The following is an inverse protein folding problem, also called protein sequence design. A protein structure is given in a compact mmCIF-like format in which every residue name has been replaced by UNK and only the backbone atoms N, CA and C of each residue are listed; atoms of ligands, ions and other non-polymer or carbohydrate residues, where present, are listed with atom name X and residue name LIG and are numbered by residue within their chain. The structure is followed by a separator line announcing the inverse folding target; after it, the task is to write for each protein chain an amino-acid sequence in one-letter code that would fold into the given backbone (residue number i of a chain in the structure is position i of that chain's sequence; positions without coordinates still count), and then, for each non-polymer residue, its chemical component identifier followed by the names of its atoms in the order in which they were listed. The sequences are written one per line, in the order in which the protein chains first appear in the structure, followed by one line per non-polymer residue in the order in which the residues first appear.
data_IF_598526379522
#
_entry.id   IF_598526379522
#
_cell.length_a   1.000
_cell.length_b   1.000
_cell.length_c   1.000
_cell.angle_alpha   90.00
_cell.angle_beta   90.00
_cell.angle_gamma   90.00
#
_symmetry.space_group_name_H-M   'P 1'
#
loop_
_entity.id
_entity.type
_entity.pdbx_description
1 polymer ?
#
# COMPACT_ATOMS: atom_id res chain seq x y z
N UNK A 1 -21.93 -38.96 18.66
CA UNK A 1 -20.78 -38.56 18.02
C UNK A 1 -21.38 -36.84 17.48
N UNK A 2 -21.10 -36.05 18.43
CA UNK A 2 -21.11 -34.68 18.83
C UNK A 2 -20.68 -33.73 17.23
N UNK A 3 -21.58 -33.74 16.30
CA UNK A 3 -21.12 -33.15 15.55
C UNK A 3 -21.96 -31.60 15.53
N UNK A 4 -22.65 -30.64 16.48
CA UNK A 4 -23.09 -29.90 16.98
C UNK A 4 -21.51 -28.90 17.55
N UNK A 5 -20.82 -30.26 18.51
CA UNK A 5 -20.25 -29.16 19.12
C UNK A 5 -18.86 -28.76 18.09
N UNK A 6 -18.71 -29.41 17.20
CA UNK A 6 -17.72 -29.06 16.10
C UNK A 6 -18.09 -28.15 15.02
N UNK A 7 -19.10 -28.04 14.99
CA UNK A 7 -19.76 -26.60 13.74
C UNK A 7 -19.96 -25.34 14.65
N UNK A 8 -20.09 -25.68 16.13
CA UNK A 8 -20.45 -24.28 16.77
C UNK A 8 -18.82 -23.81 17.31
N UNK A 9 -17.92 -24.83 17.43
CA UNK A 9 -16.29 -23.86 17.41
C UNK A 9 -15.71 -23.58 16.06
N UNK A 10 -16.10 -24.19 15.08
CA UNK A 10 -15.86 -23.86 13.87
C UNK A 10 -16.35 -22.30 13.78
N UNK A 11 -17.65 -22.08 13.92
CA UNK A 11 -18.66 -20.75 13.86
C UNK A 11 -17.84 -19.76 15.09
N UNK A 12 -17.45 -20.28 16.06
CA UNK A 12 -16.47 -19.44 17.13
C UNK A 12 -15.14 -18.55 16.45
N UNK A 13 -14.69 -19.98 15.98
CA UNK A 13 -13.40 -19.68 15.08
C UNK A 13 -13.65 -18.84 14.01
N UNK A 14 -14.33 -18.85 13.00
CA UNK A 14 -14.66 -18.01 11.76
C UNK A 14 -15.24 -16.29 12.33
N UNK A 15 -15.82 -16.48 13.44
CA UNK A 15 -16.27 -15.03 14.43
C UNK A 15 -15.08 -14.22 14.46
N UNK A 16 -13.79 -15.01 14.84
CA UNK A 16 -12.72 -14.91 15.61
C UNK A 16 -11.79 -14.10 14.91
N UNK A 17 -11.60 -14.13 12.90
CA UNK A 17 -10.74 -13.91 11.99
C UNK A 17 -11.18 -12.95 11.39
N UNK A 18 -10.31 -12.12 11.04
CA UNK A 18 -10.67 -10.95 10.50
C UNK A 18 -11.15 -11.33 9.20
N UNK A 19 -11.66 -10.78 8.51
CA UNK A 19 -12.45 -11.23 6.97
C UNK A 19 -11.61 -10.34 5.78
N UNK A 20 -11.78 -11.16 4.79
CA UNK A 20 -10.60 -10.89 3.61
C UNK A 20 -10.60 -9.36 3.77
N UNK A 21 -12.03 -8.50 3.34
CA UNK A 21 -11.52 -7.35 3.38
C UNK A 21 -11.04 -6.11 4.60
N UNK A 22 -11.20 -6.66 5.90
CA UNK A 22 -10.36 -6.55 6.87
C UNK A 22 -8.99 -6.75 6.70
N UNK A 23 -8.84 -7.97 6.39
CA UNK A 23 -6.78 -8.17 5.80
C UNK A 23 -6.41 -7.27 4.92
N UNK A 24 -7.36 -7.32 4.19
CA UNK A 24 -6.37 -6.17 2.73
C UNK A 24 -6.71 -4.45 3.91
N UNK A 25 -7.49 -4.33 4.60
CA UNK A 25 -7.38 -2.88 5.12
C UNK A 25 -6.17 -2.73 5.94
N UNK A 26 -5.79 -4.03 6.91
CA UNK A 26 -4.52 -4.06 7.67
C UNK A 26 -3.83 -4.39 6.68
N UNK A 27 -2.99 -4.44 5.64
CA UNK A 27 -2.14 -4.61 5.16
C UNK A 27 -2.23 -3.35 4.39
N UNK A 28 -3.37 -2.25 3.80
CA UNK A 28 -3.08 -1.15 3.66
C UNK A 28 -2.63 -0.32 4.77
N UNK A 29 -3.13 -0.01 5.76
CA UNK A 29 -2.42 0.46 6.74
C UNK A 29 -0.84 0.36 6.81
N UNK A 30 -0.45 -1.22 7.15
CA UNK A 30 1.04 -1.52 7.26
C UNK A 30 1.79 -1.37 6.27
N UNK A 31 1.52 -1.37 4.94
CA UNK A 31 2.31 -0.90 3.55
C UNK A 31 2.25 0.71 3.31
N UNK A 32 1.13 1.37 3.86
CA UNK A 32 1.36 3.01 4.25
C UNK A 32 2.45 3.16 4.78
N UNK A 33 2.10 2.79 6.04
CA UNK A 33 3.34 3.13 7.25
C UNK A 33 4.56 2.65 6.86
N UNK A 34 5.38 1.05 6.15
CA UNK A 34 6.37 0.88 5.98
C UNK A 34 6.78 1.34 4.56
N UNK A 35 6.05 2.35 3.67
CA UNK A 35 6.47 2.92 2.32
C UNK A 35 6.96 4.59 3.24
N UNK A 36 6.24 5.06 3.85
CA UNK A 36 6.93 6.61 4.75
C UNK A 36 7.78 5.85 5.15
N UNK A 37 8.16 4.94 6.30
CA UNK A 37 9.69 4.78 6.48
C UNK A 37 10.46 4.16 5.36
N UNK A 38 10.47 3.79 4.66
CA UNK A 38 10.99 3.74 3.18
C UNK A 38 11.68 5.03 2.74
N UNK A 39 10.55 5.86 2.21
CA UNK A 39 10.81 7.39 1.95
C UNK A 39 11.26 8.20 3.03
N UNK A 40 11.17 8.17 4.59
CA UNK A 40 11.57 8.87 5.14
C UNK A 40 13.14 8.19 5.20
N UNK A 41 13.77 7.33 5.14
CA UNK A 41 14.75 7.02 4.93
C UNK A 41 15.84 6.91 3.93
N UNK A 42 15.09 6.83 2.84
CA UNK A 42 15.58 7.23 1.21
C UNK A 42 16.12 8.56 1.64
N UNK A 43 15.00 9.64 2.23
CA UNK A 43 15.55 11.08 1.83
C UNK A 43 16.49 11.45 3.03
N UNK A 44 16.17 10.59 4.13
CA UNK A 44 18.01 11.37 4.99
C UNK A 44 19.20 10.54 4.34
N UNK A 45 18.94 9.53 3.52
CA UNK A 45 20.56 9.34 3.09
C UNK A 45 20.80 9.46 1.61
N UNK A 46 19.61 10.11 1.31
CA UNK A 46 20.40 10.90 -0.17
C UNK A 46 20.29 12.41 0.01
N UNK A 47 19.35 13.27 0.79
CA UNK A 47 19.80 14.36 0.87
C UNK A 47 20.40 14.99 2.29
N UNK A 48 20.22 13.78 3.17
CA UNK A 48 21.51 14.34 4.70
C UNK A 48 20.41 14.81 6.00
N UNK A 49 19.17 15.60 5.08
CA UNK A 49 17.98 15.43 6.22
C UNK A 49 16.81 15.09 6.60
N UNK A 50 15.98 15.61 7.63
CA UNK A 50 15.31 14.54 7.62
C UNK A 50 13.73 15.62 7.27
N UNK A 51 13.05 14.99 5.70
CA UNK A 51 12.04 16.00 5.47
C UNK A 51 11.06 15.23 5.33
N UNK A 52 9.99 16.31 5.69
CA UNK A 52 8.49 15.19 5.91
C UNK A 52 8.41 14.61 4.41
N UNK A 53 7.72 13.50 4.11
CA UNK A 53 7.38 12.57 3.15
C UNK A 53 5.83 12.45 3.39
N UNK A 54 5.44 12.27 1.74
CA UNK A 54 3.97 11.84 1.82
C UNK A 54 3.06 12.85 1.49
N UNK A 55 1.98 12.83 1.09
CA UNK A 55 0.89 13.67 0.87
C UNK A 55 0.60 13.97 2.71
N UNK A 56 0.02 12.85 3.30
CA UNK A 56 -0.46 13.32 4.70
C UNK A 56 0.23 13.73 5.79
N UNK A 57 -0.69 14.27 6.67
CA UNK A 57 0.58 14.73 8.25
C UNK A 57 1.30 13.97 8.79
N UNK A 58 0.57 12.49 8.91
CA UNK A 58 0.98 11.56 9.71
C UNK A 58 1.72 10.66 9.13
N UNK A 59 2.62 9.92 9.55
CA UNK A 59 3.69 9.38 9.37
C UNK A 59 2.97 7.98 8.43
N UNK A 60 2.36 8.15 6.93
CA UNK A 60 1.85 7.17 5.88
C UNK A 60 1.28 7.63 5.39
N UNK A 61 1.93 6.85 4.02
CA UNK A 61 2.14 7.05 2.50
C UNK A 61 1.15 5.83 2.01
N UNK A 62 -0.16 6.87 1.56
CA UNK A 62 -1.18 5.85 1.10
C UNK A 62 -0.62 4.92 -0.17
N UNK A 63 0.01 5.76 -1.22
CA UNK A 63 0.54 5.12 -2.23
C UNK A 63 0.94 4.11 -2.26
N UNK A 64 2.24 3.30 -0.91
CA UNK A 64 2.49 2.38 -0.87
C UNK A 64 1.32 1.30 -0.81
N UNK A 65 0.37 1.35 0.31
CA UNK A 65 -0.97 0.80 1.13
C UNK A 65 -1.63 0.13 -0.38
N UNK A 66 -1.94 1.48 -1.30
CA UNK A 66 -2.67 1.12 -2.38
C UNK A 66 -2.08 0.37 -3.44
N UNK A 67 -0.77 0.43 -4.10
CA UNK A 67 -0.16 -0.32 -4.89
C UNK A 67 0.53 -1.74 -4.59
N UNK A 68 0.14 -1.88 -3.01
CA UNK A 68 0.48 -3.18 -2.09
C UNK A 68 -0.74 -3.88 -2.46
N UNK A 69 -2.19 -3.37 -2.49
CA UNK A 69 -2.74 -4.44 -2.78
C UNK A 69 -3.55 -4.68 -4.09
N UNK A 70 -2.99 -3.57 -5.04
CA UNK A 70 -3.33 -3.65 -6.36
C UNK A 70 -2.65 -5.34 -6.84
N UNK A 71 -1.24 -5.19 -5.98
CA UNK A 71 -0.30 -6.21 -6.54
C UNK A 71 -0.57 -7.75 -5.89
N UNK A 72 -1.19 -7.46 -4.18
CA UNK A 72 -1.37 -8.55 -4.09
C UNK A 72 -3.04 -9.42 -4.54
N UNK A 73 -3.62 -8.37 -4.89
CA UNK A 73 -4.62 -8.62 -5.79
C UNK A 73 -5.10 -9.53 -6.80
N UNK A 74 -3.96 -8.60 -7.83
CA UNK A 74 -3.69 -9.31 -9.55
C UNK A 74 -3.27 -10.06 -9.38
N UNK A 75 -2.81 -10.63 -8.29
CA UNK A 75 -1.25 -12.12 -8.46
C UNK A 75 -2.13 -13.13 -7.44
N UNK A 76 -3.28 -12.76 -6.63
CA UNK A 76 -4.14 -13.88 -5.86
C UNK A 76 -4.89 -14.80 -7.00
N UNK A 77 -4.70 -14.66 -7.93
CA UNK A 77 -5.99 -15.38 -8.98
C UNK A 77 -5.07 -15.81 -9.87
N UNK A 78 -3.67 -15.68 -10.29
CA UNK A 78 -2.80 -16.33 -11.68
C UNK A 78 -1.54 -16.76 -10.57
N UNK A 79 -1.59 -18.51 -11.18
CA UNK A 79 -0.61 -19.06 -10.82
C UNK A 79 0.36 -18.86 -11.84
N UNK A 80 1.48 -17.55 -12.01
CA UNK A 80 2.78 -17.83 -12.71
C UNK A 80 4.05 -17.89 -11.60
N UNK A 81 4.94 -17.95 -12.46
CA UNK A 81 6.54 -18.38 -11.93
C UNK A 81 6.85 -16.74 -11.72
N UNK A 82 8.19 -16.56 -11.47
CA UNK A 82 8.60 -15.30 -10.86
C UNK A 82 8.59 -14.48 -12.20
N UNK A 83 9.04 -14.82 -13.27
CA UNK A 83 9.08 -14.31 -14.58
C UNK A 83 7.75 -13.48 -14.52
N UNK A 84 6.66 -14.04 -15.10
CA UNK A 84 5.36 -13.31 -15.28
C UNK A 84 4.74 -12.55 -13.62
N UNK A 85 5.21 -12.88 -13.04
CA UNK A 85 5.10 -11.65 -11.53
C UNK A 85 6.06 -10.68 -11.73
N UNK A 86 6.97 -10.40 -12.27
CA UNK A 86 7.90 -9.21 -12.83
C UNK A 86 6.76 -8.56 -14.17
N UNK A 87 6.48 -9.11 -14.78
CA UNK A 87 5.44 -8.71 -15.84
C UNK A 87 4.62 -8.07 -15.24
N UNK A 88 3.65 -8.68 -14.39
CA UNK A 88 2.78 -8.27 -13.67
C UNK A 88 2.71 -7.04 -13.02
N UNK A 89 3.61 -7.35 -12.59
CA UNK A 89 3.72 -6.25 -11.31
C UNK A 89 4.41 -4.63 -12.20
N UNK A 90 5.57 -5.18 -13.07
CA UNK A 90 5.78 -3.85 -14.05
C UNK A 90 4.62 -3.18 -14.88
N UNK A 91 3.66 -4.26 -15.31
CA UNK A 91 2.42 -3.44 -15.55
C UNK A 91 1.45 -2.35 -14.66
N UNK A 92 1.12 -3.29 -13.89
CA UNK A 92 0.67 -3.28 -12.65
C UNK A 92 0.62 -1.57 -11.89
N UNK A 93 1.98 -1.57 -11.58
CA UNK A 93 2.62 -0.86 -11.19
C UNK A 93 2.46 0.55 -12.00
N UNK A 94 3.36 0.34 -13.49
CA UNK A 94 3.48 1.23 -14.56
C UNK A 94 2.09 2.22 -14.39
N UNK A 95 0.91 1.36 -14.95
CA UNK A 95 -0.25 1.78 -14.66
C UNK A 95 -0.68 2.92 -13.53
N UNK A 96 -0.38 2.29 -12.50
CA UNK A 96 -1.13 2.81 -11.45
C UNK A 96 -0.03 4.14 -10.92
N UNK A 97 0.95 3.97 -11.33
CA UNK A 97 1.54 5.72 -11.36
C UNK A 97 1.50 6.13 -12.40
N UNK A 98 1.03 6.34 -13.78
CA UNK A 98 0.46 7.05 -14.62
C UNK A 98 -0.57 7.22 -13.72
N UNK A 99 -1.83 6.74 -13.68
CA UNK A 99 -2.78 6.81 -12.89
C UNK A 99 -2.61 8.17 -11.91
N UNK A 100 -1.99 7.97 -10.68
CA UNK A 100 -1.91 8.87 -9.86
C UNK A 100 -1.13 10.08 -10.22
N UNK A 101 -0.51 10.17 -11.01
CA UNK A 101 0.66 11.45 -11.75
C UNK A 101 -0.76 12.26 -12.39
N UNK A 102 -1.70 11.76 -13.46
CA UNK A 102 -2.70 12.28 -13.69
C UNK A 102 -3.85 12.68 -13.11
N UNK A 103 -4.19 11.95 -11.87
CA UNK A 103 -5.05 12.46 -10.80
C UNK A 103 -4.56 13.55 -9.70
N UNK A 104 -2.82 13.35 -9.59
CA UNK A 104 -2.59 14.59 -8.41
C UNK A 104 -2.19 15.71 -9.44
N UNK A 105 -1.64 15.55 -10.53
CA UNK A 105 -1.72 17.21 -11.57
C UNK A 105 -3.05 17.92 -11.58
N UNK A 106 -4.04 16.79 -12.08
CA UNK A 106 -5.94 16.88 -12.28
C UNK A 106 -6.05 18.02 -11.06
N UNK A 107 -5.61 17.43 -9.25
CA UNK A 107 -6.50 17.69 -8.53
C UNK A 107 -5.76 18.70 -7.78
N UNK A 108 -4.52 18.93 -7.96
CA UNK A 108 -3.29 19.65 -7.22
C UNK A 108 -2.69 21.02 -8.28
N UNK A 109 -2.75 20.88 -9.21
CA UNK A 109 -1.75 21.61 -10.44
C UNK A 109 0.16 21.14 -10.49
N UNK A 110 0.13 20.24 -9.56
CA UNK A 110 1.47 19.97 -9.24
C UNK A 110 1.86 18.33 -9.98
N UNK A 111 2.80 18.19 -10.32
CA UNK A 111 3.60 17.11 -10.97
C UNK A 111 4.67 16.86 -9.17
N UNK A 112 4.48 15.41 -8.73
CA UNK A 112 4.75 14.90 -7.60
C UNK A 112 6.48 14.50 -8.04
N UNK A 113 6.42 14.04 -9.32
CA UNK A 113 7.75 13.85 -9.99
C UNK A 113 8.03 13.91 -11.72
N UNK A 114 9.10 13.96 -11.93
CA UNK A 114 9.03 14.21 -13.80
C UNK A 114 9.87 13.11 -14.13
N UNK A 115 9.79 12.20 -15.32
CA UNK A 115 11.12 11.81 -15.67
C UNK A 115 11.01 12.35 -17.25
N UNK A 116 10.76 13.39 -17.81
CA UNK A 116 10.69 14.02 -19.01
C UNK A 116 12.35 14.16 -19.68
N UNK A 117 13.54 14.32 -18.26
CA UNK A 117 14.79 14.15 -19.01
C UNK A 117 14.87 12.23 -19.51
N UNK A 118 14.46 11.34 -19.02
CA UNK A 118 14.40 9.73 -18.97
C UNK A 118 14.18 9.46 -20.30
N UNK A 119 15.37 8.33 -20.65
CA UNK A 119 14.42 7.56 -21.71
C UNK A 119 13.64 7.13 -21.92
N UNK A 120 12.89 6.76 -23.04
CA UNK A 120 11.59 6.28 -22.75
C UNK A 120 10.16 6.80 -22.28
N UNK A 121 10.83 7.77 -21.70
CA UNK A 121 9.74 8.08 -20.95
C UNK A 121 8.18 8.56 -21.54
N UNK A 122 6.85 8.63 -20.70
CA UNK A 122 5.97 8.60 -21.50
C UNK A 122 5.09 9.86 -20.85
N UNK A 123 4.88 11.03 -21.28
CA UNK A 123 4.57 12.26 -21.02
C UNK A 123 5.35 13.28 -19.47
N UNK A 124 6.30 12.21 -19.22
CA UNK A 124 7.37 12.72 -17.88
C UNK A 124 6.79 12.13 -16.85
N UNK A 125 6.13 11.22 -17.14
CA UNK A 125 4.80 10.49 -15.90
C UNK A 125 5.24 9.08 -15.52
N UNK A 126 6.22 9.01 -16.50
CA UNK A 126 6.54 7.20 -16.53
C UNK A 126 7.84 6.97 -17.37
N UNK A 127 8.41 6.34 -16.61
CA UNK A 127 9.87 5.80 -17.69
C UNK A 127 10.01 4.04 -17.52
N UNK A 128 10.59 3.60 -18.95
CA UNK A 128 10.77 2.41 -18.88
C UNK A 128 11.83 2.06 -17.50
N UNK A 129 12.71 3.01 -17.51
CA UNK A 129 13.94 2.57 -16.25
C UNK A 129 12.59 2.30 -15.37
N UNK A 130 12.15 3.07 -14.88
CA UNK A 130 11.15 2.74 -13.26
C UNK A 130 10.45 1.49 -13.51
N UNK A 131 9.62 1.42 -14.93
CA UNK A 131 8.98 0.50 -14.91
C UNK A 131 9.60 -0.78 -14.63
N UNK A 132 10.67 -1.32 -15.43
CA UNK A 132 11.71 -2.49 -15.03
C UNK A 132 11.99 -2.01 -13.26
N UNK A 133 12.17 -1.69 -12.79
CA UNK A 133 12.69 -1.25 -11.43
C UNK A 133 11.02 -1.53 -10.07
N UNK A 134 10.36 -0.98 -10.52
CA UNK A 134 8.54 -1.41 -10.36
C UNK A 134 8.87 -2.83 -10.18
N UNK A 135 9.42 -3.47 -11.32
CA UNK A 135 9.06 -5.14 -11.90
C UNK A 135 9.71 -5.88 -11.03
N UNK A 136 10.62 -5.04 -10.79
CA UNK A 136 11.95 -6.07 -9.71
C UNK A 136 10.87 -5.76 -7.85
N UNK A 137 10.95 -4.72 -8.06
CA UNK A 137 10.43 -4.71 -6.70
C UNK A 137 9.09 -5.42 -6.33
N UNK A 138 8.28 -5.15 -7.04
CA UNK A 138 6.99 -5.84 -7.40
C UNK A 138 7.19 -7.42 -6.64
N UNK A 139 8.41 -8.07 -7.77
CA UNK A 139 8.39 -9.47 -7.34
C UNK A 139 8.85 -9.75 -6.22
N UNK A 140 9.64 -9.03 -5.64
CA UNK A 140 10.81 -8.84 -4.37
C UNK A 140 9.70 -9.48 -3.32
N UNK A 141 8.15 -8.06 -3.26
CA UNK A 141 7.20 -7.95 -2.93
C UNK A 141 6.42 -8.80 -2.87
N UNK A 142 6.37 -9.73 -3.34
CA UNK A 142 5.25 -10.28 -3.64
C UNK A 142 6.02 -11.86 -2.79
N UNK A 143 7.12 -12.14 -3.52
CA UNK A 143 7.61 -13.47 -3.06
C UNK A 143 8.17 -13.31 -1.79
N UNK A 144 9.02 -12.59 -1.21
CA UNK A 144 9.35 -12.32 0.23
C UNK A 144 8.99 -10.98 1.28
N UNK A 145 8.68 -9.98 0.82
CA UNK A 145 8.18 -9.21 1.76
C UNK A 145 6.72 -9.16 2.24
N UNK A 146 5.67 -9.81 1.12
CA UNK A 146 4.07 -10.21 1.99
C UNK A 146 4.01 -10.77 2.56
N UNK A 147 5.13 -12.36 2.58
CA UNK A 147 4.90 -13.35 2.99
C UNK A 147 5.27 -13.50 4.10
N UNK A 148 5.96 -12.57 4.62
CA UNK A 148 6.96 -12.41 5.73
C UNK A 148 5.97 -11.54 6.79
N UNK A 149 5.36 -10.56 6.33
CA UNK A 149 4.93 -9.49 6.85
C UNK A 149 3.10 -9.79 7.09
N UNK A 150 2.86 -10.64 6.14
CA UNK A 150 1.60 -11.63 6.51
C UNK A 150 1.43 -12.45 7.50
N UNK A 151 2.59 -13.22 7.59
CA UNK A 151 3.15 -13.96 9.03
C UNK A 151 3.00 -13.10 10.17
N UNK A 152 3.49 -12.36 10.58
CA UNK A 152 3.71 -11.36 11.45
C UNK A 152 2.44 -10.58 12.04
N UNK A 153 1.43 -10.30 10.73
CA UNK A 153 0.32 -9.84 10.95
C UNK A 153 -0.62 -10.88 11.26
N UNK A 154 -0.60 -11.86 11.08
CA UNK A 154 -0.98 -13.11 11.54
C UNK A 154 -0.71 -13.85 12.92
N UNK A 155 0.53 -13.88 13.28
CA UNK A 155 0.80 -13.61 14.58
C UNK A 155 0.33 -12.63 15.69
N UNK A 156 0.66 -11.48 15.55
CA UNK A 156 0.03 -10.08 15.99
C UNK A 156 -1.47 -10.29 16.36
N UNK A 157 -2.65 -10.52 15.43
CA UNK A 157 -3.84 -10.28 15.36
C UNK A 157 -4.16 -11.63 16.09
N UNK A 158 -3.34 -12.47 16.46
CA UNK A 158 -4.33 -13.65 16.72
C UNK A 158 -4.31 -13.68 18.55
N UNK A 159 -3.21 -12.80 18.78
CA UNK A 159 -3.21 -12.05 20.00
C UNK A 159 -3.70 -10.83 20.65
N UNK A 160 -4.90 -10.68 19.88
CA UNK A 160 -5.42 -9.49 20.36
C UNK A 160 -6.80 -9.92 19.96
N UNK A 161 -7.84 -9.83 20.74
CA UNK A 161 -9.37 -9.94 20.90
C UNK A 161 -9.79 -9.15 19.59
N UNK A 162 -10.80 -9.70 18.29
CA UNK A 162 -11.33 -9.74 17.50
C UNK A 162 -12.14 -8.30 17.41
N UNK A 163 -12.67 -7.88 18.55
CA UNK A 163 -13.66 -6.75 19.00
C UNK A 163 -12.57 -5.87 18.52
N UNK A 164 -11.40 -5.62 19.55
CA UNK A 164 -10.15 -4.51 19.84
C UNK A 164 -9.40 -4.24 18.12
N UNK A 165 -9.68 -5.31 17.48
CA UNK A 165 -8.96 -5.79 16.23
C UNK A 165 -9.69 -4.60 14.98
N UNK A 166 -11.24 -4.77 14.97
CA UNK A 166 -11.89 -3.78 14.18
C UNK A 166 -11.83 -2.60 15.14
N UNK A 167 -12.15 -2.04 16.12
CA UNK A 167 -12.06 -0.71 17.02
C UNK A 167 -11.08 -0.06 16.05
N UNK A 168 -9.48 -0.93 16.41
CA UNK A 168 -8.32 -0.30 15.51
C UNK A 168 -8.60 0.32 14.02
N UNK A 169 -8.77 -1.21 13.33
CA UNK A 169 -9.03 -0.85 11.99
C UNK A 169 -10.14 0.81 11.57
N UNK A 170 -11.24 0.80 12.13
CA UNK A 170 -11.52 1.77 12.31
C UNK A 170 -11.61 3.18 12.58
N UNK A 171 -10.53 3.39 13.93
CA UNK A 171 -9.61 4.30 14.10
C UNK A 171 -8.70 4.33 13.61
N UNK A 172 -8.04 3.79 12.90
CA UNK A 172 -6.96 4.40 11.87
C UNK A 172 -7.76 4.71 10.80
N UNK A 173 -8.71 3.96 10.25
CA UNK A 173 -9.14 4.54 8.98
C UNK A 173 -9.84 6.19 9.13
N UNK A 174 -10.68 6.67 10.21
CA UNK A 174 -11.14 7.45 10.76
C UNK A 174 -9.66 8.71 10.96
N UNK A 175 -8.89 8.38 11.11
CA UNK A 175 -7.59 8.96 11.59
C UNK A 175 -6.66 9.82 9.83
N UNK A 176 -7.17 8.51 9.15
CA UNK A 176 -6.55 8.62 7.82
C UNK A 176 -7.17 9.69 7.10
N UNK A 177 -8.90 9.53 6.68
CA UNK A 177 -9.64 10.17 6.50
C UNK A 177 -9.57 11.74 6.73
N UNK A 178 -9.60 12.15 8.18
CA UNK A 178 -9.41 13.35 8.78
C UNK A 178 -7.80 14.08 8.10
N UNK A 179 -6.53 13.43 8.33
CA UNK A 179 -5.56 13.81 7.66
C UNK A 179 -5.39 13.95 6.42
N UNK A 180 -6.44 13.30 5.79
CA UNK A 180 -6.04 13.30 3.95
C UNK A 180 -7.07 14.82 3.95
N UNK A 181 -8.05 14.84 4.96
CA UNK A 181 -8.94 16.03 3.87
C UNK A 181 -7.96 17.12 4.62
N UNK A 182 -7.43 17.37 5.87
CA UNK A 182 -7.00 18.41 5.95
C UNK A 182 -5.65 18.65 5.51
N UNK A 183 -4.81 17.30 4.54
CA UNK A 183 -3.92 17.66 4.09
C UNK A 183 -4.62 17.94 2.26
N UNK A 184 -5.55 17.87 1.96
CA UNK A 184 -6.15 18.20 1.09
C UNK A 184 -6.40 19.72 1.06
N UNK A 185 -6.75 20.21 2.42
CA UNK A 185 -7.06 21.81 2.46
C UNK A 185 -5.52 22.04 2.16
N UNK A 186 -4.74 21.94 2.82
CA UNK A 186 -3.64 22.80 2.99
C UNK A 186 -2.72 23.34 1.83
N UNK A 187 -2.62 21.39 0.57
CA UNK A 187 -2.49 21.90 -0.92
C UNK A 187 -3.23 22.80 -1.80
N UNK A 188 -4.87 22.83 -1.75
CA UNK A 188 -5.82 24.08 -1.99
C UNK A 188 -5.38 25.51 -1.54
N UNK A 189 -4.81 25.71 -0.10
CA UNK A 189 -4.66 26.72 -0.16
C UNK A 189 -3.54 27.15 -1.17
N UNK A 190 -2.44 26.28 -1.21
CA UNK A 190 -0.84 26.37 -1.20
C UNK A 190 -0.78 26.72 -3.17
N UNK A 191 -2.40 26.65 -3.83
CA UNK A 191 -2.24 26.94 -4.80
C UNK A 191 -2.92 28.45 -5.10
N UNK A 192 -3.15 29.64 -4.11
CA UNK A 192 -4.10 30.45 -4.07
C UNK A 192 -3.07 31.72 -3.41
#
# INVERSE_FOLDING_TARGET
RNIGGYMEKEKLIETKQLTEKQKLLSYFFTYSFLGWILETVFCVLTLGVFNKRGFLYGPVCPIYGFGAIILIESLKKIKTNTVGKFFISMIAFTIFEYVVSVVLESLFGLRWWDYTGEPFNFQGRISLAYSIAWGIIGTIFVEKIHPFVKKQLEKITTKIPHKVQICLLILFLAIIIIDFMMSITRYSIALY
#
